data_IF_787029108482
#
_entry.id   IF_787029108482
#
_cell.length_a   1.000
_cell.length_b   1.000
_cell.length_c   1.000
_cell.angle_alpha   90.00
_cell.angle_beta   90.00
_cell.angle_gamma   90.00
#
_symmetry.space_group_name_H-M   'P 1'
#
loop_
_entity.id
_entity.type
_entity.pdbx_description
1 polymer ?
#
# COMPACT_ATOMS: atom_id res chain seq x y z
N UNK A 1 -9.39 -20.69 -9.05
CA UNK A 1 -10.72 -19.88 -8.88
C UNK A 1 -10.58 -19.16 -10.23
N UNK A 2 -11.62 -18.27 -11.19
CA UNK A 2 -11.43 -17.84 -12.14
C UNK A 2 -12.38 -16.09 -11.23
N UNK A 3 -12.10 -15.58 -12.33
CA UNK A 3 -12.95 -13.62 -12.47
C UNK A 3 -14.38 -14.28 -12.80
N UNK A 4 -15.41 -13.86 -11.91
CA UNK A 4 -16.95 -13.82 -11.64
C UNK A 4 -17.44 -15.75 -11.13
N UNK A 5 -16.38 -16.33 -10.55
CA UNK A 5 -16.70 -17.62 -9.63
C UNK A 5 -17.34 -16.93 -8.21
N UNK A 6 -18.54 -17.55 -7.56
CA UNK A 6 -19.62 -17.03 -6.69
C UNK A 6 -18.63 -18.51 -5.36
N UNK A 7 -18.84 -17.89 -4.58
CA UNK A 7 -18.11 -18.63 -3.46
C UNK A 7 -19.19 -18.88 -2.61
N UNK A 8 -19.30 -20.15 -2.43
CA UNK A 8 -21.16 -20.73 -1.95
C UNK A 8 -20.88 -21.52 -0.62
N UNK A 9 -19.55 -21.84 -0.29
CA UNK A 9 -18.89 -23.13 0.53
C UNK A 9 -17.53 -22.59 1.06
N UNK A 10 -17.30 -22.99 2.33
CA UNK A 10 -15.88 -23.21 2.66
C UNK A 10 -15.91 -24.18 3.79
N UNK A 11 -14.56 -25.38 3.35
CA UNK A 11 -14.83 -26.57 4.21
C UNK A 11 -16.37 -27.02 3.92
N UNK A 12 -17.24 -27.29 3.63
CA UNK A 12 -18.94 -27.94 3.54
C UNK A 12 -19.41 -27.33 4.20
N UNK A 13 -19.11 -26.04 4.74
CA UNK A 13 -19.94 -25.33 5.41
C UNK A 13 -19.81 -23.72 4.65
N UNK A 14 -21.69 -23.45 4.17
CA UNK A 14 -22.23 -22.11 3.33
C UNK A 14 -21.56 -21.14 3.98
N UNK A 15 -21.61 -20.74 3.33
CA UNK A 15 -20.79 -18.98 3.35
C UNK A 15 -22.21 -17.94 3.54
N UNK A 16 -23.56 -18.13 3.05
CA UNK A 16 -24.56 -17.24 2.89
C UNK A 16 -25.30 -16.59 4.66
N UNK A 17 -25.37 -15.28 4.02
CA UNK A 17 -25.78 -14.81 5.12
C UNK A 17 -24.63 -13.92 5.90
N UNK A 18 -23.25 -14.66 5.78
CA UNK A 18 -21.90 -14.07 6.30
C UNK A 18 -21.14 -12.98 6.49
N UNK A 19 -20.98 -12.55 7.23
CA UNK A 19 -20.35 -11.23 6.65
C UNK A 19 -19.01 -11.20 6.39
N UNK A 20 -18.51 -10.43 5.41
CA UNK A 20 -17.08 -10.57 4.80
C UNK A 20 -15.92 -10.77 5.66
N UNK A 21 -16.02 -10.72 6.82
CA UNK A 21 -14.77 -10.52 7.78
C UNK A 21 -14.69 -12.39 8.06
N UNK A 22 -16.09 -12.60 8.41
CA UNK A 22 -16.26 -14.21 8.83
C UNK A 22 -15.89 -15.27 7.34
N UNK A 23 -16.21 -14.67 6.55
CA UNK A 23 -15.46 -15.87 5.01
C UNK A 23 -14.31 -15.56 4.94
N UNK A 24 -13.55 -14.47 5.32
CA UNK A 24 -11.93 -14.08 5.14
C UNK A 24 -11.59 -15.19 6.51
N UNK A 25 -11.84 -15.02 7.53
CA UNK A 25 -11.36 -15.41 8.52
C UNK A 25 -11.30 -17.86 8.42
N UNK A 26 -12.58 -17.75 7.74
CA UNK A 26 -13.11 -19.04 7.67
C UNK A 26 -11.63 -19.68 6.05
N UNK A 27 -11.62 -18.67 5.44
CA UNK A 27 -10.66 -18.95 4.03
C UNK A 27 -9.02 -19.31 4.81
N UNK A 28 -8.82 -17.79 5.67
CA UNK A 28 -7.29 -17.70 6.06
C UNK A 28 -7.13 -18.99 6.78
N UNK A 29 -5.70 -19.26 6.84
CA UNK A 29 -5.05 -20.19 7.66
C UNK A 29 -3.46 -20.37 8.21
N UNK A 30 -3.36 -21.40 8.39
CA UNK A 30 -1.67 -21.86 8.67
C UNK A 30 -1.20 -22.15 7.15
N UNK A 31 -0.19 -21.53 6.93
CA UNK A 31 0.47 -21.50 5.46
C UNK A 31 0.53 -22.87 5.05
N UNK A 32 0.58 -23.40 3.74
CA UNK A 32 0.87 -24.80 4.05
C UNK A 32 -0.38 -25.31 3.80
N UNK A 33 -1.39 -25.27 4.87
CA UNK A 33 -2.76 -25.91 4.77
C UNK A 33 -3.51 -25.53 3.94
N UNK A 34 -4.58 -26.67 3.23
CA UNK A 34 -5.25 -26.53 2.66
C UNK A 34 -6.28 -26.30 2.88
N UNK A 35 -8.02 -25.50 2.09
CA UNK A 35 -8.57 -25.34 2.00
C UNK A 35 -10.05 -25.89 1.10
N UNK A 36 -11.02 -26.24 1.21
CA UNK A 36 -11.72 -26.28 -0.06
C UNK A 36 -12.89 -25.37 0.06
N UNK A 37 -12.99 -24.70 -1.11
CA UNK A 37 -13.95 -23.43 -1.33
C UNK A 37 -14.89 -24.50 -2.91
N UNK A 38 -16.21 -24.31 -2.12
CA UNK A 38 -17.29 -24.75 -3.41
C UNK A 38 -17.39 -23.17 -4.26
N UNK A 39 -17.32 -23.40 -5.25
CA UNK A 39 -18.12 -22.17 -6.10
C UNK A 39 -18.91 -22.80 -7.08
N UNK A 40 -19.57 -21.62 -7.65
CA UNK A 40 -20.40 -21.73 -8.34
C UNK A 40 -20.16 -20.86 -9.51
N UNK A 41 -20.17 -21.72 -10.90
CA UNK A 41 -19.42 -21.10 -12.07
C UNK A 41 -20.76 -21.51 -13.13
N UNK A 42 -21.14 -20.89 -13.65
CA UNK A 42 -22.06 -21.13 -14.85
C UNK A 42 -23.64 -21.55 -14.19
N UNK A 43 -23.74 -21.63 -13.16
CA UNK A 43 -24.87 -22.68 -12.34
C UNK A 43 -24.18 -24.25 -12.26
N UNK A 44 -23.22 -24.39 -12.60
CA UNK A 44 -22.47 -25.52 -12.14
C UNK A 44 -21.98 -25.02 -10.82
N UNK A 45 -21.72 -26.42 -9.82
CA UNK A 45 -21.11 -26.69 -8.11
C UNK A 45 -19.72 -26.96 -8.69
N UNK A 46 -18.39 -26.60 -8.28
CA UNK A 46 -17.26 -27.33 -8.48
C UNK A 46 -16.75 -27.02 -6.85
N UNK A 47 -15.98 -27.91 -5.88
CA UNK A 47 -15.29 -28.25 -5.12
C UNK A 47 -13.53 -27.98 -5.31
N UNK A 48 -13.44 -26.81 -5.37
CA UNK A 48 -11.79 -26.44 -5.45
C UNK A 48 -10.75 -26.83 -3.96
N UNK A 49 -9.90 -27.30 -4.25
CA UNK A 49 -9.07 -27.41 -3.17
C UNK A 49 -7.87 -26.35 -3.28
N UNK A 50 -7.62 -25.63 -1.63
CA UNK A 50 -6.99 -24.13 -2.28
C UNK A 50 -5.97 -24.38 -0.83
N UNK A 51 -4.32 -24.50 -1.75
CA UNK A 51 -3.18 -24.25 -0.45
C UNK A 51 -2.79 -22.98 0.21
N UNK A 52 -3.14 -22.69 1.28
CA UNK A 52 -3.13 -21.71 1.71
C UNK A 52 -1.30 -20.89 1.33
N UNK A 53 -1.14 -20.10 1.27
CA UNK A 53 0.52 -19.62 1.62
C UNK A 53 0.03 -18.06 1.73
N UNK A 54 1.47 -17.62 1.89
CA UNK A 54 1.26 -16.10 1.74
C UNK A 54 0.96 -15.16 0.18
N UNK A 55 0.20 -14.40 0.63
CA UNK A 55 -0.19 -13.46 -0.90
C UNK A 55 0.91 -12.67 -0.88
N UNK A 56 1.40 -12.04 -1.37
CA UNK A 56 2.48 -10.79 -1.69
C UNK A 56 1.86 -10.23 -2.46
N UNK A 57 0.89 -9.40 -2.00
CA UNK A 57 0.46 -8.15 -3.13
C UNK A 57 1.62 -7.15 -3.20
N UNK A 58 1.89 -7.09 -4.96
CA UNK A 58 2.66 -5.84 -5.39
C UNK A 58 2.31 -4.73 -4.58
N UNK A 59 3.39 -3.69 -4.26
CA UNK A 59 2.81 -2.29 -4.10
C UNK A 59 2.93 -1.85 -5.27
N UNK A 60 3.50 -2.10 -6.22
CA UNK A 60 3.20 -1.21 -7.65
C UNK A 60 2.30 -2.49 -8.26
N UNK A 61 1.21 -1.79 -8.46
CA UNK A 61 0.38 -2.66 -9.56
C UNK A 61 0.80 -2.74 -11.25
N UNK A 62 0.77 -1.51 -11.84
CA UNK A 62 1.43 -1.62 -13.04
C UNK A 62 2.52 -0.22 -13.17
N UNK A 63 3.56 -0.37 -14.18
CA UNK A 63 4.30 0.56 -14.61
C UNK A 63 4.04 0.56 -16.14
N UNK A 64 4.89 1.69 -17.09
CA UNK A 64 4.88 1.37 -18.33
C UNK A 64 5.55 2.98 -18.67
N UNK A 65 6.14 2.75 -19.93
CA UNK A 65 6.65 4.15 -20.79
C UNK A 65 5.63 4.53 -21.95
N UNK A 66 4.95 5.58 -22.25
CA UNK A 66 4.24 6.02 -23.27
C UNK A 66 5.06 5.71 -24.07
N UNK A 67 4.01 6.43 -25.46
CA UNK A 67 4.94 7.29 -26.55
C UNK A 67 5.23 8.42 -26.46
N UNK A 68 4.81 9.38 -26.00
CA UNK A 68 5.50 10.43 -25.56
C UNK A 68 7.00 10.40 -24.53
N UNK A 69 7.06 9.19 -24.01
CA UNK A 69 8.55 9.26 -23.01
C UNK A 69 7.89 9.73 -21.92
N UNK A 70 6.00 9.81 -21.45
CA UNK A 70 5.88 9.48 -19.86
C UNK A 70 6.22 8.32 -19.46
N UNK A 71 6.82 8.14 -18.08
CA UNK A 71 6.48 7.00 -17.61
C UNK A 71 5.21 7.10 -16.55
N UNK A 72 4.80 5.99 -15.99
CA UNK A 72 3.49 5.85 -15.55
C UNK A 72 4.22 4.53 -14.36
N UNK A 73 4.45 4.96 -12.95
CA UNK A 73 3.68 4.07 -11.99
C UNK A 73 2.24 4.19 -11.17
N UNK A 74 2.10 2.86 -10.77
CA UNK A 74 0.44 3.19 -9.71
C UNK A 74 1.15 2.41 -8.92
N UNK A 75 1.51 2.92 -8.10
CA UNK A 75 1.77 2.98 -6.49
C UNK A 75 0.28 2.27 -5.80
N UNK A 76 -0.11 1.45 -5.50
CA UNK A 76 -1.38 0.94 -4.79
C UNK A 76 -1.07 0.69 -3.30
N UNK A 77 -0.15 0.45 -2.53
CA UNK A 77 -0.04 0.49 -0.87
C UNK A 77 1.42 0.87 -1.02
N UNK A 78 2.02 1.39 0.64
CA UNK A 78 3.24 0.94 1.21
C UNK A 78 3.19 0.11 2.06
N UNK A 79 3.92 -0.41 1.45
CA UNK A 79 4.44 -2.20 2.41
C UNK A 79 6.65 -2.54 2.28
N UNK A 80 6.76 -2.99 3.14
CA UNK A 80 8.07 -3.38 2.59
C UNK A 80 8.93 -3.48 1.94
N UNK A 81 7.85 -3.88 0.66
CA UNK A 81 8.44 -4.04 -1.16
C UNK A 81 7.91 -2.75 -1.74
N UNK A 82 8.03 -1.82 -1.16
CA UNK A 82 7.99 -0.32 -2.31
C UNK A 82 8.80 -0.02 -2.59
N UNK A 83 9.64 0.27 -2.16
CA UNK A 83 10.76 0.62 -2.37
C UNK A 83 11.76 -0.22 -3.65
N UNK A 84 12.08 -1.58 -3.06
CA UNK A 84 12.60 -2.29 -3.71
C UNK A 84 11.44 -2.35 -5.62
N UNK A 85 10.19 -2.74 -5.76
CA UNK A 85 9.34 -2.15 -6.44
C UNK A 85 9.40 -1.27 -7.45
N UNK A 86 8.75 0.21 -6.73
CA UNK A 86 9.50 1.07 -7.12
C UNK A 86 10.95 1.72 -7.79
N UNK A 87 11.52 1.08 -7.27
CA UNK A 87 13.66 1.48 -7.89
C UNK A 87 13.43 0.35 -8.88
N UNK A 88 12.69 -0.76 -8.87
CA UNK A 88 13.25 -1.80 -10.14
C UNK A 88 12.07 -0.67 -11.26
N UNK A 89 10.61 -0.80 -10.91
CA UNK A 89 10.21 0.29 -11.99
C UNK A 89 10.65 1.28 -12.93
N UNK A 90 11.34 2.29 -11.76
CA UNK A 90 12.51 3.45 -12.23
C UNK A 90 13.50 3.02 -13.54
N UNK A 91 13.80 2.00 -12.94
CA UNK A 91 15.48 1.81 -13.31
C UNK A 91 14.73 1.10 -15.02
N UNK A 92 13.73 0.32 -14.60
CA UNK A 92 13.41 -0.29 -16.76
C UNK A 92 12.76 1.07 -17.50
N UNK A 93 11.76 1.79 -16.72
CA UNK A 93 12.00 2.88 -17.39
C UNK A 93 13.02 3.64 -17.88
N UNK A 94 13.79 4.29 -17.27
CA UNK A 94 14.96 5.03 -17.61
C UNK A 94 15.32 4.25 -18.40
N UNK A 95 15.75 2.92 -18.81
CA UNK A 95 16.38 1.98 -20.23
C UNK A 95 15.07 2.54 -21.24
N UNK A 96 13.99 2.14 -21.13
CA UNK A 96 13.19 2.60 -21.97
C UNK A 96 13.18 4.16 -22.74
N UNK A 97 14.10 4.89 -21.95
CA UNK A 97 13.83 6.33 -22.25
C UNK A 97 13.45 7.55 -21.81
N UNK A 98 12.51 7.23 -20.39
CA UNK A 98 11.27 7.78 -19.99
C UNK A 98 12.14 9.32 -19.77
N UNK A 99 11.48 10.64 -19.93
CA UNK A 99 11.24 11.98 -19.69
C UNK A 99 11.02 12.43 -18.72
N UNK A 100 9.78 12.14 -18.63
CA UNK A 100 8.88 12.64 -17.72
C UNK A 100 7.75 11.24 -16.51
N UNK A 101 7.12 11.85 -15.46
CA UNK A 101 7.21 10.65 -14.36
C UNK A 101 5.43 11.29 -14.48
N UNK A 102 4.75 10.32 -14.12
CA UNK A 102 3.49 10.36 -13.13
C UNK A 102 3.70 9.17 -12.04
N UNK A 103 3.77 9.77 -11.06
CA UNK A 103 3.22 8.63 -9.73
C UNK A 103 1.77 8.71 -9.15
N UNK A 104 1.14 7.64 -9.53
CA UNK A 104 -0.76 7.65 -9.39
C UNK A 104 -0.48 6.85 -8.31
N UNK A 105 -0.89 8.12 -7.05
CA UNK A 105 -1.37 7.74 -5.70
C UNK A 105 -3.06 7.36 -5.78
N UNK A 106 -3.48 6.89 -6.65
CA UNK A 106 -5.18 7.03 -6.42
C UNK A 106 -5.82 5.87 -5.94
N UNK A 107 -6.39 5.98 -5.05
CA UNK A 107 -6.80 4.29 -4.26
C UNK A 107 -6.01 4.07 -3.21
N UNK A 108 -5.24 4.83 -3.34
CA UNK A 108 -3.63 4.38 -2.29
C UNK A 108 -4.09 4.65 -0.55
N UNK A 109 -4.46 4.12 0.11
CA UNK A 109 -4.94 4.03 1.50
C UNK A 109 -4.01 4.25 2.20
N UNK A 110 -2.74 4.37 1.88
CA UNK A 110 -1.46 4.37 2.54
C UNK A 110 -0.36 3.00 2.98
N UNK A 111 -0.22 2.91 4.09
CA UNK A 111 0.53 1.95 4.69
C UNK A 111 2.15 2.22 5.33
N UNK A 112 2.95 1.82 5.51
CA UNK A 112 4.07 2.11 5.81
C UNK A 112 5.03 3.34 6.02
N UNK A 113 5.48 4.22 7.17
CA UNK A 113 5.77 5.36 6.90
C UNK A 113 7.27 5.46 6.49
N UNK A 114 7.71 4.28 7.11
CA UNK A 114 9.17 3.90 6.27
C UNK A 114 9.25 3.97 4.94
N UNK A 115 8.24 3.10 4.56
CA UNK A 115 8.00 2.94 3.14
C UNK A 115 7.91 4.12 2.19
N UNK A 116 6.86 4.98 2.50
CA UNK A 116 6.65 6.62 2.22
C UNK A 116 8.35 7.30 2.39
N UNK A 117 9.00 7.09 3.02
CA UNK A 117 10.11 8.32 3.56
C UNK A 117 10.98 7.48 2.13
N UNK A 118 11.32 6.47 1.90
CA UNK A 118 12.17 5.60 1.14
C UNK A 118 11.73 5.96 -0.58
N UNK A 119 9.99 5.94 -0.57
CA UNK A 119 9.82 6.14 -1.80
C UNK A 119 9.94 7.73 -2.27
N UNK A 120 9.65 8.84 -1.47
CA UNK A 120 9.95 9.90 -1.74
C UNK A 120 11.44 10.54 -1.89
N UNK A 121 11.83 9.33 -1.43
CA UNK A 121 13.79 9.51 -1.30
C UNK A 121 14.08 9.55 -2.66
N UNK A 122 13.43 8.71 -3.51
CA UNK A 122 13.84 8.81 -4.99
C UNK A 122 13.99 9.78 -6.18
N UNK A 123 12.69 10.49 -5.26
CA UNK A 123 12.34 12.16 -6.09
C UNK A 123 12.79 13.56 -5.74
N UNK A 124 13.65 13.20 -3.87
CA UNK A 124 13.89 14.66 -3.37
C UNK A 124 15.33 14.32 -3.09
N UNK A 125 16.24 15.54 -3.05
CA UNK A 125 17.65 15.63 -2.43
C UNK A 125 17.76 14.97 -1.29
N UNK A 126 19.13 14.83 -1.10
CA UNK A 126 19.47 14.35 0.66
C UNK A 126 18.94 15.04 1.73
N UNK A 127 18.84 14.78 2.61
CA UNK A 127 18.22 15.33 3.87
C UNK A 127 17.25 16.23 3.85
N UNK A 128 16.36 16.43 2.72
CA UNK A 128 14.81 16.84 2.90
C UNK A 128 14.00 16.39 3.57
N UNK A 129 13.76 17.38 4.58
CA UNK A 129 12.26 17.21 5.28
C UNK A 129 11.40 16.57 4.78
N UNK A 130 10.64 15.35 5.14
CA UNK A 130 9.33 14.74 4.52
C UNK A 130 8.52 15.02 5.25
N UNK A 131 8.19 14.53 6.96
CA UNK A 131 7.37 14.83 7.63
C UNK A 131 7.90 15.12 9.16
N UNK A 132 6.69 15.50 10.05
CA UNK A 132 7.57 15.94 11.25
C UNK A 132 6.56 15.22 12.08
N UNK A 133 6.39 14.12 12.67
CA UNK A 133 5.65 13.61 13.98
C UNK A 133 5.51 14.38 15.21
N UNK A 134 4.39 15.27 16.12
CA UNK A 134 4.14 15.42 17.30
C UNK A 134 3.43 14.86 18.18
N UNK A 135 3.90 14.27 18.99
CA UNK A 135 3.02 13.28 20.04
C UNK A 135 2.82 14.32 21.30
N UNK A 136 2.24 13.74 22.22
CA UNK A 136 1.73 15.05 23.15
C UNK A 136 2.44 15.60 24.02
N UNK A 137 3.25 14.61 24.61
CA UNK A 137 4.74 14.55 25.46
C UNK A 137 5.57 15.39 24.27
N UNK A 138 7.08 16.51 25.02
CA UNK A 138 7.74 17.17 23.81
C UNK A 138 8.69 16.31 22.98
N UNK A 139 9.24 15.25 24.01
CA UNK A 139 9.78 14.05 23.57
C UNK A 139 10.01 13.31 22.63
N UNK A 140 8.72 13.25 22.25
CA UNK A 140 7.69 12.32 21.36
C UNK A 140 7.73 13.08 19.62
N UNK A 141 8.76 14.17 19.18
CA UNK A 141 8.91 15.01 18.55
C UNK A 141 9.48 14.02 17.74
N UNK A 142 9.29 13.75 16.67
CA UNK A 142 10.39 12.79 15.28
C UNK A 142 10.05 13.72 13.77
N UNK A 143 11.43 13.99 13.11
CA UNK A 143 11.48 14.64 12.50
C UNK A 143 12.33 13.23 11.02
N UNK A 144 10.98 13.27 9.89
CA UNK A 144 12.06 12.13 8.99
C UNK A 144 12.46 12.97 7.69
N UNK A 145 13.68 12.57 7.47
CA UNK A 145 14.17 13.03 5.67
C UNK A 145 14.30 12.34 4.91
N UNK A 146 14.68 12.56 3.96
CA UNK A 146 15.33 11.79 2.78
C UNK A 146 16.44 10.92 2.83
N UNK A 147 16.17 9.81 2.39
CA UNK A 147 17.08 8.92 2.57
C UNK A 147 18.11 8.74 0.77
N UNK A 148 19.52 7.78 1.10
CA UNK A 148 20.08 7.86 0.52
C UNK A 148 19.76 6.95 -0.59
N UNK A 149 19.22 6.65 -1.55
CA UNK A 149 18.46 5.83 -2.99
C UNK A 149 19.50 5.80 -4.57
N UNK A 150 19.00 4.95 -4.85
CA UNK A 150 19.06 4.53 -6.20
C UNK A 150 18.22 3.95 -6.87
N UNK A 151 17.16 4.56 -8.12
CA UNK A 151 17.96 5.83 -8.58
C UNK A 151 17.28 6.77 -7.91
N UNK A 152 18.15 8.23 -8.54
CA UNK A 152 18.09 9.29 -8.04
C UNK A 152 17.17 9.62 -9.45
N UNK A 153 15.87 10.24 -9.43
CA UNK A 153 15.16 10.65 -10.37
C UNK A 153 14.71 12.29 -10.10
N UNK A 154 15.56 13.28 -11.98
CA UNK A 154 14.69 14.91 -11.39
C UNK A 154 13.93 14.89 -12.56
N UNK A 155 14.01 13.56 -13.56
CA UNK A 155 12.54 14.22 -14.54
C UNK A 155 11.69 15.30 -13.57
N UNK A 156 11.00 15.95 -14.63
CA UNK A 156 9.76 16.38 -14.75
C UNK A 156 8.66 15.68 -14.23
N UNK A 157 7.67 15.62 -13.34
CA UNK A 157 6.90 14.85 -12.42
C UNK A 157 5.63 15.49 -11.83
N UNK A 158 4.23 15.05 -12.23
CA UNK A 158 3.27 14.77 -11.41
C UNK A 158 2.99 13.73 -10.57
N UNK A 159 2.17 14.09 -9.39
CA UNK A 159 1.30 13.07 -8.23
C UNK A 159 0.30 12.81 -8.40
N UNK A 160 -0.46 12.01 -9.60
CA UNK A 160 -1.58 11.91 -8.88
C UNK A 160 -2.68 11.15 -7.76
N UNK A 161 -3.65 12.16 -7.34
CA UNK A 161 -4.14 11.95 -6.26
C UNK A 161 -5.92 12.04 -6.15
N UNK A 162 -6.39 11.12 -5.08
CA UNK A 162 -8.11 11.27 -5.00
C UNK A 162 -8.35 11.01 -3.35
N UNK A 163 -9.60 10.87 -3.48
CA UNK A 163 -10.71 11.47 -2.28
C UNK A 163 -9.88 9.87 -1.10
N UNK A 164 -9.67 8.64 -1.97
CA UNK A 164 -9.05 7.37 -1.08
C UNK A 164 -7.80 7.41 -0.78
N UNK A 165 -6.78 8.25 -1.31
CA UNK A 165 -5.31 8.93 -0.97
C UNK A 165 -5.09 9.31 0.36
N UNK A 166 -4.67 8.47 0.94
CA UNK A 166 -4.38 8.55 2.46
C UNK A 166 -3.16 8.52 3.12
N UNK A 167 -3.05 9.39 4.25
CA UNK A 167 -2.02 8.51 5.15
C UNK A 167 -0.44 8.93 4.67
N UNK A 168 -0.12 7.55 4.24
CA UNK A 168 1.41 7.48 3.42
C UNK A 168 1.53 8.02 1.99
N UNK A 169 0.17 7.92 1.82
CA UNK A 169 -0.03 8.29 0.11
C UNK A 169 0.16 10.34 0.52
N UNK A 170 -0.62 10.69 1.38
CA UNK A 170 -0.63 12.02 2.16
C UNK A 170 0.60 13.06 2.45
N UNK A 171 1.52 11.97 3.06
CA UNK A 171 2.98 12.65 3.26
C UNK A 171 3.67 12.32 1.85
N UNK A 172 3.62 11.35 0.57
CA UNK A 172 4.47 11.26 -0.21
C UNK A 172 4.34 12.74 -1.08
N UNK A 173 2.42 13.27 -1.52
CA UNK A 173 1.87 13.74 -2.33
C UNK A 173 2.45 15.40 -1.55
N UNK A 174 2.06 15.44 -0.42
CA UNK A 174 2.41 16.64 0.62
C UNK A 174 4.04 17.14 0.10
N UNK A 175 4.94 16.05 0.65
CA UNK A 175 5.89 16.40 0.50
C UNK A 175 6.65 16.86 -0.92
N UNK A 176 6.41 16.47 -1.79
CA UNK A 176 6.69 16.47 -3.26
C UNK A 176 6.38 17.56 -3.71
N UNK A 177 4.75 18.25 -3.82
CA UNK A 177 4.19 19.76 -3.43
C UNK A 177 4.73 20.39 -3.04
N UNK A 178 5.20 20.37 -1.44
CA UNK A 178 5.46 21.57 -0.74
C UNK A 178 7.19 22.14 -0.33
N UNK A 179 7.62 21.27 -0.96
CA UNK A 179 9.35 21.08 -1.70
C UNK A 179 9.17 21.64 -3.41
N UNK A 180 8.38 21.75 -3.99
CA UNK A 180 8.23 22.50 -5.20
C UNK A 180 8.86 21.30 -6.31
N UNK A 181 8.51 20.00 -6.01
CA UNK A 181 9.40 18.86 -6.79
C UNK A 181 8.28 18.21 -7.95
N UNK A 182 7.07 18.58 -7.60
CA UNK A 182 6.40 17.64 -8.49
C UNK A 182 4.72 18.70 -8.10
N UNK A 183 3.80 18.97 -9.11
CA UNK A 183 2.72 19.03 -8.84
C UNK A 183 1.65 18.17 -8.65
N UNK A 184 0.48 18.04 -7.70
CA UNK A 184 -0.06 17.53 -7.43
C UNK A 184 -1.65 17.32 -8.28
N UNK A 185 -2.32 16.80 -8.64
CA UNK A 185 -3.15 16.58 -10.06
C UNK A 185 -4.19 15.71 -9.21
N UNK A 186 -5.52 15.87 -9.39
CA UNK A 186 -6.84 14.96 -8.75
C UNK A 186 -7.78 15.98 -7.76
N UNK A 187 -8.43 14.88 -6.73
CA UNK A 187 -9.47 15.36 -5.96
C UNK A 187 -8.44 15.41 -4.70
N UNK A 188 -9.11 16.30 -3.53
CA UNK A 188 -9.06 16.49 -2.61
C UNK A 188 -8.69 14.95 -1.88
N UNK A 189 -7.59 14.72 -1.18
CA UNK A 189 -7.19 13.21 -0.22
C UNK A 189 -8.12 13.15 0.98
N UNK A 190 -7.78 12.18 1.49
CA UNK A 190 -8.49 12.11 2.70
C UNK A 190 -8.75 12.82 3.28
N UNK A 191 -7.33 13.03 4.08
CA UNK A 191 -7.22 13.98 5.21
C UNK A 191 -6.83 13.24 6.53
N UNK A 192 -6.18 12.17 6.25
CA UNK A 192 -5.73 11.64 7.55
C UNK A 192 -3.99 12.31 8.13
N UNK A 193 -4.58 12.84 8.82
CA UNK A 193 -3.39 13.63 9.53
C UNK A 193 -2.23 12.39 11.07
N UNK A 194 -2.90 11.78 11.24
CA UNK A 194 -2.79 10.45 12.41
C UNK A 194 -1.55 9.71 11.83
N UNK A 195 -0.64 9.12 13.00
CA UNK A 195 0.31 8.14 12.53
C UNK A 195 -0.27 6.76 14.09
N UNK A 196 -0.56 5.60 13.71
CA UNK A 196 -0.42 4.98 14.53
C UNK A 196 0.73 3.91 14.70
N UNK A 197 1.75 3.97 15.94
CA UNK A 197 2.02 2.83 16.53
C UNK A 197 1.83 1.81 16.99
N UNK A 198 2.33 0.37 16.78
CA UNK A 198 1.71 -0.74 17.40
C UNK A 198 2.78 -0.57 18.74
N UNK A 199 2.26 -0.85 19.87
CA UNK A 199 2.86 -0.59 21.35
C UNK A 199 2.62 -2.03 21.80
N UNK A 200 3.38 -2.84 21.74
CA UNK A 200 3.47 -4.07 23.14
C UNK A 200 3.41 -3.77 24.02
N UNK A 201 2.08 -4.36 24.72
CA UNK A 201 1.76 -4.36 26.07
C UNK A 201 2.13 -5.35 27.15
N UNK A 202 3.18 -5.63 28.04
CA UNK A 202 3.57 -6.74 28.06
C UNK A 202 3.40 -6.79 30.01
N UNK A 203 2.52 -5.91 30.24
CA UNK A 203 1.59 -6.26 31.70
C UNK A 203 -0.19 -5.72 31.50
N UNK A 204 -1.19 -6.57 30.33
CA UNK A 204 -2.33 -6.07 31.29
C UNK A 204 -2.87 -7.78 32.43
N UNK A 205 -2.73 -6.47 33.56
CA UNK A 205 -3.58 -7.15 34.34
C UNK A 205 -4.90 -6.97 34.13
N UNK A 206 -5.66 -8.00 33.84
CA UNK A 206 -6.92 -7.37 33.86
C UNK A 206 -7.78 -7.54 35.63
N UNK A 207 -8.15 -6.07 36.10
CA UNK A 207 -8.99 -5.83 37.66
C UNK A 207 -9.79 -7.27 37.55
N UNK A 208 -9.38 -8.19 38.45
CA UNK A 208 -10.07 -9.32 39.02
C UNK A 208 -11.03 -8.85 39.64
N UNK A 209 -12.10 -8.39 39.08
CA UNK A 209 -13.23 -8.16 39.77
C UNK A 209 -13.25 -8.92 40.88
N UNK A 210 -13.44 -8.76 42.41
CA UNK A 210 -13.63 -9.59 43.08
C UNK A 210 -15.68 -9.96 43.39
N UNK A 211 -15.72 -10.99 43.38
CA UNK A 211 -17.32 -10.90 43.24
C UNK A 211 -17.48 -11.78 45.26
#
# INVERSE_FOLDING_TARGET
LQVGDLIIAVNDRTIEGLELGEISSRIKGVEGTSVEIEISRRKEILAIDVKRGQIQISSVDRFYVDENKTGYIHLIQFSNRSREEVSRALVKMQEQGMKNLILDLRDNSGGLLSSAIEVTSFFLPREQLIVELKGREVDEFRSYRTQVVSPQIELPMIVLINEASASASEIVAGALSVLGRAETVGEKSYGKGSVQTAVSYTHLTLPTSDL
#
